data_IF_510945978550
#
_entry.id   IF_510945978550
#
_cell.length_a   1.000
_cell.length_b   1.000
_cell.length_c   1.000
_cell.angle_alpha   90.00
_cell.angle_beta   90.00
_cell.angle_gamma   90.00
#
_symmetry.space_group_name_H-M   'P 1'
#
loop_
_entity.id
_entity.type
_entity.pdbx_description
1 polymer ?
#
# COMPACT_ATOMS: atom_id res chain seq x y z
N UNK A 1 -16.26 3.29 -31.57
CA UNK A 1 -15.93 3.31 -30.33
C UNK A 1 -17.11 3.21 -29.39
N UNK A 2 -16.94 2.22 -28.67
CA UNK A 2 -18.03 1.28 -27.90
C UNK A 2 -17.41 1.62 -26.24
N UNK A 3 -18.24 2.44 -25.60
CA UNK A 3 -18.37 3.03 -24.15
C UNK A 3 -18.27 1.90 -23.11
N UNK A 4 -17.55 2.26 -22.66
CA UNK A 4 -17.58 1.42 -21.43
C UNK A 4 -18.15 1.47 -20.28
N UNK A 5 -18.81 0.61 -20.04
CA UNK A 5 -20.29 -0.01 -19.15
C UNK A 5 -19.44 0.52 -17.06
N UNK A 6 -20.07 1.51 -16.59
CA UNK A 6 -19.94 1.86 -15.43
C UNK A 6 -20.35 1.04 -14.16
N UNK A 7 -20.77 0.08 -14.97
CA UNK A 7 -21.05 -1.25 -13.71
C UNK A 7 -20.40 -2.25 -12.84
N UNK A 8 -19.38 -2.01 -12.71
CA UNK A 8 -18.19 -3.00 -11.93
C UNK A 8 -17.72 -2.31 -10.89
N UNK A 9 -18.02 -3.40 -9.82
CA UNK A 9 -17.44 -3.09 -8.60
C UNK A 9 -16.67 -4.25 -8.50
N UNK A 10 -15.28 -4.11 -7.82
CA UNK A 10 -13.72 -4.69 -7.14
C UNK A 10 -14.25 -4.97 -6.01
N UNK A 11 -14.30 -5.68 -5.15
CA UNK A 11 -14.09 -6.06 -3.88
C UNK A 11 -12.68 -6.56 -3.76
N UNK A 12 -11.60 -6.31 -2.37
CA UNK A 12 -11.05 -6.42 -2.39
C UNK A 12 -10.31 -7.94 -2.11
N UNK A 13 -9.72 -8.82 -2.82
CA UNK A 13 -9.29 -9.98 -1.93
C UNK A 13 -8.24 -10.24 -1.01
N UNK A 14 -8.99 -11.41 0.00
CA UNK A 14 -8.50 -11.56 0.83
C UNK A 14 -6.96 -11.58 0.43
N UNK A 15 -5.86 -12.05 1.06
CA UNK A 15 -4.09 -12.20 0.92
C UNK A 15 -4.21 -13.78 0.85
N UNK A 16 -4.62 -14.56 0.63
CA UNK A 16 -4.59 -15.54 0.28
C UNK A 16 -4.79 -16.82 -1.07
N UNK A 17 -5.08 -15.54 -2.13
CA UNK A 17 -5.67 -16.45 -3.21
C UNK A 17 -5.03 -16.20 -4.46
N UNK A 18 -4.53 -17.16 -5.32
CA UNK A 18 -3.52 -16.87 -6.22
C UNK A 18 -3.98 -16.31 -7.36
N UNK A 19 -3.30 -16.05 -8.53
CA UNK A 19 -3.46 -14.39 -9.20
C UNK A 19 -4.73 -15.06 -10.57
N UNK A 20 -5.22 -16.18 -10.38
CA UNK A 20 -5.87 -17.26 -11.48
C UNK A 20 -7.67 -16.72 -11.03
N UNK A 21 -8.07 -16.38 -9.95
CA UNK A 21 -9.16 -16.67 -9.19
C UNK A 21 -10.36 -15.05 -9.19
N UNK A 22 -10.07 -14.38 -10.29
CA UNK A 22 -11.00 -13.60 -10.78
C UNK A 22 -12.43 -13.56 -10.90
N UNK A 23 -13.47 -13.99 -9.97
CA UNK A 23 -14.56 -14.21 -10.22
C UNK A 23 -15.47 -12.50 -11.01
N UNK A 24 -15.57 -12.14 -11.87
CA UNK A 24 -16.79 -11.08 -12.45
C UNK A 24 -18.23 -11.94 -11.87
N UNK A 25 -18.57 -11.40 -11.07
CA UNK A 25 -20.08 -10.98 -10.84
C UNK A 25 -20.66 -10.29 -11.60
N UNK A 26 -21.62 -10.32 -12.84
CA UNK A 26 -22.65 -9.17 -13.56
C UNK A 26 -23.42 -8.54 -12.60
N UNK A 27 -23.91 -8.11 -12.63
CA UNK A 27 -25.06 -7.03 -11.92
C UNK A 27 -26.54 -7.13 -12.71
N UNK A 28 -27.12 -8.05 -12.30
CA UNK A 28 -28.53 -7.97 -12.95
C UNK A 28 -29.70 -7.56 -11.78
N UNK A 29 -30.11 -6.79 -12.24
CA UNK A 29 -31.46 -5.75 -11.84
C UNK A 29 -31.76 -5.23 -10.38
N UNK A 30 -30.15 -3.96 -9.81
CA UNK A 30 -30.01 -3.50 -8.65
C UNK A 30 -30.14 -4.29 -7.83
N UNK A 31 -30.19 -6.05 -7.47
CA UNK A 31 -30.30 -6.81 -6.33
C UNK A 31 -29.03 -7.18 -6.27
N UNK A 32 -28.53 -7.42 -5.11
CA UNK A 32 -27.37 -8.47 -4.73
C UNK A 32 -28.23 -10.11 -4.39
N UNK A 33 -27.70 -10.95 -4.87
CA UNK A 33 -27.96 -12.09 -4.69
C UNK A 33 -28.02 -12.33 -3.07
N UNK A 34 -28.57 -12.30 -2.06
CA UNK A 34 -28.70 -12.35 -0.21
C UNK A 34 -29.10 -14.11 -0.40
N UNK A 35 -28.08 -14.69 -0.11
CA UNK A 35 -28.16 -16.25 0.13
C UNK A 35 -28.80 -16.34 1.62
N UNK A 36 -30.05 -16.23 2.09
CA UNK A 36 -30.95 -16.37 2.52
C UNK A 36 -30.95 -18.38 2.88
N UNK A 37 -30.77 -18.50 3.59
CA UNK A 37 -30.54 -19.54 4.27
C UNK A 37 -31.92 -20.09 4.79
N UNK A 38 -32.81 -20.33 3.74
CA UNK A 38 -34.42 -20.36 4.09
C UNK A 38 -34.51 -21.60 4.87
N UNK A 39 -34.85 -21.36 6.00
CA UNK A 39 -35.53 -22.05 6.73
C UNK A 39 -37.53 -21.73 6.52
N UNK A 40 -38.12 -22.46 5.17
CA UNK A 40 -39.27 -22.50 5.72
C UNK A 40 -39.70 -23.85 4.52
N UNK A 41 -40.06 -24.89 5.04
CA UNK A 41 -40.53 -26.11 4.89
C UNK A 41 -40.10 -27.38 5.45
N UNK A 42 -41.24 -26.94 6.69
CA UNK A 42 -41.02 -28.37 7.57
C UNK A 42 -41.84 -28.69 8.60
N UNK A 43 -43.26 -28.36 7.87
CA UNK A 43 -44.74 -28.46 8.53
C UNK A 43 -46.06 -29.24 7.69
N UNK A 44 -45.55 -30.49 7.71
CA UNK A 44 -46.73 -31.74 7.40
C UNK A 44 -46.55 -32.32 7.01
N UNK A 45 -46.18 -33.74 7.96
CA UNK A 45 -46.45 -35.05 8.27
C UNK A 45 -46.73 -35.58 10.32
N UNK A 46 -48.26 -35.67 10.16
CA UNK A 46 -48.37 -36.40 11.46
C UNK A 46 -48.41 -37.46 11.32
N UNK A 47 -46.97 -37.99 11.94
CA UNK A 47 -46.84 -39.23 12.33
C UNK A 47 -46.31 -39.78 13.65
N UNK A 48 -47.25 -40.55 13.93
CA UNK A 48 -46.32 -40.69 15.76
C UNK A 48 -45.08 -41.59 15.66
N UNK A 49 -43.82 -41.36 16.28
CA UNK A 49 -43.11 -42.38 16.22
C UNK A 49 -43.51 -42.63 17.65
N UNK A 50 -43.49 -44.35 17.74
CA UNK A 50 -43.13 -45.50 18.22
C UNK A 50 -41.77 -44.89 19.47
N UNK A 51 -41.94 -44.87 20.56
CA UNK A 51 -41.11 -44.72 21.47
C UNK A 51 -39.89 -45.86 21.17
N UNK A 52 -39.10 -46.01 20.64
CA UNK A 52 -37.94 -46.93 20.52
C UNK A 52 -36.93 -46.46 21.63
N UNK A 53 -36.47 -47.34 22.44
CA UNK A 53 -35.70 -46.60 23.82
C UNK A 53 -34.64 -46.93 23.03
N UNK A 54 -33.92 -46.08 22.04
CA UNK A 54 -32.60 -46.23 21.68
C UNK A 54 -31.85 -45.18 22.65
N UNK A 55 -30.47 -46.25 23.08
CA UNK A 55 -29.29 -46.07 23.85
C UNK A 55 -29.22 -44.62 23.52
N UNK A 56 -29.33 -43.38 23.75
CA UNK A 56 -28.74 -41.91 23.80
C UNK A 56 -27.34 -42.37 23.35
N UNK A 57 -26.17 -42.60 22.74
CA UNK A 57 -24.91 -42.25 22.73
C UNK A 57 -24.26 -40.95 23.05
N UNK A 58 -24.26 -40.52 24.18
CA UNK A 58 -23.95 -39.38 24.91
C UNK A 58 -22.73 -39.36 23.90
N UNK A 59 -22.44 -38.51 23.34
CA UNK A 59 -21.49 -37.98 22.20
C UNK A 59 -20.85 -36.67 23.10
N UNK A 60 -19.82 -37.16 24.25
CA UNK A 60 -18.93 -36.00 25.30
C UNK A 60 -18.12 -35.82 24.36
N UNK A 61 -19.07 -34.25 23.96
CA UNK A 61 -18.05 -33.26 23.69
C UNK A 61 -17.25 -32.83 24.91
N UNK A 62 -15.82 -32.78 24.27
CA UNK A 62 -14.64 -32.32 25.35
C UNK A 62 -15.09 -30.90 25.05
N UNK A 63 -15.42 -30.07 26.01
CA UNK A 63 -15.32 -28.72 26.97
C UNK A 63 -13.62 -28.14 26.46
N UNK A 64 -13.55 -27.35 26.06
CA UNK A 64 -11.97 -26.84 26.41
C UNK A 64 -12.05 -26.14 28.07
N UNK A 65 -10.83 -26.70 28.65
CA UNK A 65 -10.80 -26.37 30.31
C UNK A 65 -10.37 -24.65 29.88
N UNK A 66 -10.54 -24.17 31.37
CA UNK A 66 -10.13 -22.59 31.43
C UNK A 66 -8.66 -22.32 31.40
N UNK A 67 -8.53 -22.92 31.85
CA UNK A 67 -6.65 -23.03 31.81
C UNK A 67 -5.84 -23.22 30.77
N UNK A 68 -6.77 -24.56 29.76
CA UNK A 68 -6.24 -24.48 28.22
C UNK A 68 -6.20 -23.16 27.03
N UNK A 69 -7.18 -22.32 27.55
CA UNK A 69 -7.69 -21.60 26.88
C UNK A 69 -6.32 -19.83 27.74
N UNK A 70 -5.84 -20.13 29.02
CA UNK A 70 -5.30 -19.30 29.48
C UNK A 70 -4.27 -19.44 29.00
N UNK A 71 -3.33 -20.59 28.93
CA UNK A 71 -2.30 -21.03 28.64
C UNK A 71 -1.80 -20.32 26.77
N UNK A 72 -2.71 -20.94 26.19
CA UNK A 72 -2.95 -20.12 24.92
C UNK A 72 -2.31 -18.81 24.61
N UNK A 73 -3.88 -17.83 25.71
CA UNK A 73 -3.40 -16.62 25.35
C UNK A 73 -2.48 -15.91 25.75
N UNK A 74 -1.64 -16.25 27.10
CA UNK A 74 -0.46 -16.18 27.15
C UNK A 74 0.85 -16.42 26.01
N UNK A 75 0.98 -17.49 25.42
CA UNK A 75 2.19 -17.74 24.71
C UNK A 75 1.69 -16.94 23.62
N UNK A 76 0.59 -16.65 23.01
CA UNK A 76 0.02 -15.71 21.72
C UNK A 76 0.65 -14.57 22.10
N UNK A 77 0.24 -14.14 23.16
CA UNK A 77 0.71 -12.74 24.02
C UNK A 77 2.14 -12.05 24.10
N UNK A 78 3.12 -13.47 24.43
CA UNK A 78 4.37 -13.41 24.15
C UNK A 78 4.92 -13.29 22.74
N UNK A 79 4.45 -14.48 22.03
CA UNK A 79 4.83 -14.26 20.70
C UNK A 79 4.60 -12.59 20.01
N UNK A 80 3.15 -12.36 20.22
CA UNK A 80 2.81 -11.22 19.60
C UNK A 80 3.70 -10.25 19.66
N UNK A 81 4.05 -9.31 21.19
CA UNK A 81 4.48 -8.45 21.57
C UNK A 81 6.21 -8.60 20.79
N UNK A 82 6.83 -9.51 20.75
CA UNK A 82 8.15 -9.27 19.39
C UNK A 82 7.77 -9.20 18.03
N UNK A 83 6.71 -10.07 17.67
CA UNK A 83 6.43 -10.02 16.10
C UNK A 83 5.46 -8.74 15.72
N UNK A 84 5.09 -8.13 16.80
CA UNK A 84 4.42 -6.80 16.12
C UNK A 84 4.92 -6.11 15.71
N UNK A 85 6.42 -5.47 16.45
CA UNK A 85 7.30 -4.37 16.25
C UNK A 85 8.42 -4.64 14.98
N UNK A 86 8.58 -5.89 14.26
CA UNK A 86 9.17 -6.48 13.56
C UNK A 86 8.37 -6.40 12.04
N UNK A 87 6.88 -6.47 12.24
CA UNK A 87 6.12 -6.70 11.06
C UNK A 87 6.05 -5.23 10.77
N UNK A 88 6.18 -4.36 11.44
CA UNK A 88 5.53 -2.98 11.06
C UNK A 88 6.77 -2.40 10.53
N UNK A 89 7.99 -3.00 10.69
CA UNK A 89 9.32 -2.52 10.19
C UNK A 89 9.38 -3.30 8.81
N UNK A 90 8.84 -4.07 8.55
CA UNK A 90 8.38 -4.95 7.37
C UNK A 90 8.03 -4.26 6.42
N UNK A 91 6.81 -3.69 6.99
CA UNK A 91 5.89 -2.90 6.03
C UNK A 91 6.13 -1.61 5.98
N UNK A 92 7.03 -1.20 6.81
CA UNK A 92 7.36 0.49 6.32
C UNK A 92 8.46 0.20 4.83
N UNK A 93 9.63 -0.72 5.06
CA UNK A 93 10.31 -1.25 4.29
C UNK A 93 9.53 -1.28 2.86
N UNK A 94 8.46 -2.73 3.03
CA UNK A 94 7.93 -2.66 1.72
C UNK A 94 7.10 -1.53 0.82
N UNK A 95 6.62 -0.39 2.10
CA UNK A 95 5.90 0.39 1.26
C UNK A 95 6.90 1.65 0.72
N UNK A 96 8.06 1.84 0.94
CA UNK A 96 9.17 2.35 1.08
C UNK A 96 10.01 1.80 -0.73
N UNK A 97 9.93 0.64 -0.56
CA UNK A 97 10.53 0.16 -2.11
C UNK A 97 9.65 0.33 -2.86
N UNK A 98 8.30 0.10 -3.03
CA UNK A 98 7.01 0.56 -4.29
C UNK A 98 7.32 1.93 -4.11
N UNK A 99 7.53 3.06 -3.62
CA UNK A 99 8.12 4.39 -3.32
C UNK A 99 9.44 4.75 -4.13
N UNK A 100 10.39 3.86 -3.95
CA UNK A 100 11.46 3.77 -5.48
C UNK A 100 11.18 3.33 -6.24
N UNK A 101 10.50 2.10 -6.59
CA UNK A 101 10.23 1.76 -7.95
C UNK A 101 9.33 2.68 -8.77
N UNK A 102 8.61 3.37 -8.43
CA UNK A 102 7.73 4.65 -8.64
C UNK A 102 8.48 5.91 -9.45
N UNK A 103 9.58 5.91 -8.41
CA UNK A 103 10.49 7.21 -8.55
C UNK A 103 11.29 6.81 -9.71
N UNK A 104 12.00 5.65 -9.84
CA UNK A 104 12.86 4.90 -10.87
C UNK A 104 12.62 5.17 -12.07
N UNK A 105 10.51 4.73 -12.23
CA UNK A 105 10.00 4.32 -13.85
C UNK A 105 9.80 6.13 -13.83
N UNK A 106 9.22 6.71 -13.09
CA UNK A 106 9.50 8.25 -13.65
C UNK A 106 10.92 8.95 -13.81
N UNK A 107 11.97 8.78 -13.39
CA UNK A 107 13.15 9.27 -13.72
C UNK A 107 13.48 8.47 -15.17
N UNK A 108 13.10 7.17 -16.06
CA UNK A 108 13.47 6.66 -16.64
C UNK A 108 12.55 7.07 -17.83
N UNK A 109 11.49 7.21 -17.72
CA UNK A 109 10.46 8.09 -18.37
C UNK A 109 11.19 9.81 -18.54
N UNK A 110 11.58 10.28 -18.09
CA UNK A 110 12.04 11.85 -17.92
C UNK A 110 13.64 11.37 -18.81
N UNK A 111 14.45 10.48 -18.29
CA UNK A 111 16.08 10.53 -19.43
C UNK A 111 15.19 10.04 -20.78
N UNK A 112 14.25 9.26 -20.96
CA UNK A 112 13.92 9.08 -22.75
C UNK A 112 13.36 9.97 -23.13
N UNK A 113 12.38 11.45 -22.76
CA UNK A 113 12.14 12.76 -22.58
C UNK A 113 13.40 13.34 -22.89
N UNK A 114 14.13 13.57 -21.83
CA UNK A 114 15.45 14.26 -21.66
C UNK A 114 16.01 14.16 -23.49
N UNK A 115 16.56 12.71 -23.79
CA UNK A 115 17.10 12.54 -25.04
C UNK A 115 16.43 12.52 -26.27
N UNK A 116 14.97 12.72 -26.28
CA UNK A 116 14.67 13.46 -27.36
C UNK A 116 14.25 14.63 -27.61
N UNK A 117 13.89 15.60 -26.68
CA UNK A 117 14.17 17.13 -26.49
C UNK A 117 14.94 18.12 -26.13
N UNK A 118 15.91 17.27 -25.06
CA UNK A 118 17.26 17.89 -24.75
C UNK A 118 17.02 18.74 -23.32
N UNK A 119 15.29 18.74 -22.92
CA UNK A 119 15.34 18.93 -21.74
C UNK A 119 14.10 18.24 -21.09
N UNK A 120 14.48 18.28 -19.49
CA UNK A 120 13.37 17.20 -18.77
C UNK A 120 12.17 18.04 -18.73
N UNK A 121 10.78 17.27 -18.52
CA UNK A 121 9.44 18.29 -18.63
C UNK A 121 9.15 17.79 -17.04
N UNK A 122 8.20 19.01 -16.83
CA UNK A 122 7.49 19.50 -15.66
C UNK A 122 6.39 18.94 -15.87
N UNK A 123 5.53 17.94 -17.03
CA UNK A 123 4.41 18.09 -17.35
C UNK A 123 4.32 15.91 -17.38
N UNK A 124 3.36 15.75 -16.55
CA UNK A 124 3.34 14.22 -16.59
C UNK A 124 2.67 14.00 -17.60
N UNK A 125 1.56 15.00 -18.51
CA UNK A 125 1.15 13.88 -20.06
C UNK A 125 2.41 14.06 -20.83
N UNK A 126 3.46 14.79 -20.80
CA UNK A 126 4.40 14.69 -21.91
C UNK A 126 5.23 13.52 -21.95
N UNK A 127 5.31 12.65 -20.26
CA UNK A 127 5.55 11.28 -20.45
C UNK A 127 5.58 10.56 -21.20
N UNK A 128 6.46 9.45 -21.36
CA UNK A 128 5.71 7.83 -21.99
C UNK A 128 5.21 7.00 -21.12
N UNK A 129 5.59 7.67 -19.97
CA UNK A 129 4.28 7.18 -18.91
C UNK A 129 3.31 7.80 -17.92
N UNK A 130 2.03 7.42 -17.47
CA UNK A 130 1.44 7.97 -17.03
C UNK A 130 1.14 7.23 -15.47
N UNK A 131 1.41 7.76 -14.27
CA UNK A 131 1.25 7.20 -13.06
C UNK A 131 -0.66 6.53 -12.80
N UNK A 132 -0.81 5.45 -13.47
CA UNK A 132 -2.14 5.35 -12.63
C UNK A 132 -2.82 5.81 -11.39
N UNK A 133 -3.60 5.39 -11.36
CA UNK A 133 -4.55 5.80 -9.78
C UNK A 133 -4.15 7.45 -9.21
N UNK A 134 -3.54 8.21 -9.76
CA UNK A 134 -3.82 9.29 -9.36
C UNK A 134 -4.76 10.54 -9.97
N UNK A 135 -4.46 11.73 -8.97
CA UNK A 135 -5.01 12.92 -9.75
C UNK A 135 -4.10 14.00 -9.72
N UNK A 136 -4.06 14.53 -11.10
CA UNK A 136 -2.83 15.47 -11.53
C UNK A 136 -3.65 16.97 -11.08
N UNK A 137 -2.63 17.48 -10.70
CA UNK A 137 -2.93 19.26 -10.58
C UNK A 137 -3.35 19.40 -11.73
N UNK A 138 -3.96 20.87 -11.57
CA UNK A 138 -4.31 22.22 -12.76
C UNK A 138 -2.94 22.62 -13.85
N UNK A 139 -1.76 22.44 -13.28
CA UNK A 139 -0.35 22.62 -14.01
C UNK A 139 0.22 20.94 -14.23
N UNK A 140 -0.46 20.32 -13.77
CA UNK A 140 0.20 18.70 -14.51
C UNK A 140 1.20 18.42 -13.84
N UNK A 141 2.29 19.28 -12.75
CA UNK A 141 3.13 18.89 -12.51
C UNK A 141 3.56 18.01 -11.02
N UNK A 142 2.03 17.79 -10.57
CA UNK A 142 2.15 17.03 -9.34
C UNK A 142 0.90 16.01 -9.55
N UNK A 143 0.77 14.75 -9.40
CA UNK A 143 0.22 13.85 -9.63
C UNK A 143 0.07 13.24 -7.63
N UNK A 144 -1.68 13.35 -7.82
CA UNK A 144 -1.46 13.13 -6.01
C UNK A 144 -2.49 11.98 -5.90
N UNK A 145 -1.77 11.08 -5.14
CA UNK A 145 -2.69 9.98 -4.19
C UNK A 145 -3.13 10.50 -2.88
N UNK A 146 -3.95 8.97 -2.65
CA UNK A 146 -4.42 9.06 -0.94
C UNK A 146 -3.58 8.75 -0.11
N UNK A 147 -2.34 8.36 -0.35
CA UNK A 147 -1.20 7.98 0.76
C UNK A 147 -0.18 9.59 0.39
N UNK A 148 0.12 10.13 -0.54
CA UNK A 148 1.20 10.99 -0.68
C UNK A 148 0.75 11.26 -1.95
N UNK A 149 1.65 12.30 -2.48
CA UNK A 149 2.07 12.41 -3.93
C UNK A 149 3.30 12.40 -4.99
N UNK A 150 3.61 12.30 -5.88
CA UNK A 150 4.76 12.31 -6.88
C UNK A 150 4.83 13.84 -7.41
N UNK A 151 5.98 14.30 -7.33
CA UNK A 151 5.98 15.91 -7.92
C UNK A 151 6.91 15.81 -9.22
N UNK A 152 7.15 16.04 -10.68
CA UNK A 152 8.41 16.60 -11.16
C UNK A 152 8.95 17.93 -11.02
N UNK A 153 9.96 18.62 -10.96
CA UNK A 153 10.52 19.68 -10.63
C UNK A 153 11.57 19.99 -11.66
N UNK A 154 11.31 20.92 -12.47
CA UNK A 154 12.18 21.17 -13.52
C UNK A 154 12.62 23.01 -13.17
N UNK A 155 11.96 23.47 -12.09
CA UNK A 155 12.66 24.95 -11.95
C UNK A 155 13.83 25.19 -11.30
N UNK A 156 15.12 24.65 -11.54
CA UNK A 156 16.35 24.67 -11.55
C UNK A 156 16.83 23.37 -10.29
N UNK A 157 16.04 22.58 -10.20
CA UNK A 157 16.45 21.37 -9.17
C UNK A 157 16.51 20.36 -9.74
N UNK A 158 15.96 20.07 -11.27
CA UNK A 158 15.80 18.78 -11.94
C UNK A 158 15.36 17.56 -11.42
N UNK A 159 14.32 17.43 -10.72
CA UNK A 159 14.10 16.01 -10.36
C UNK A 159 12.67 15.38 -10.16
N UNK A 160 12.83 14.81 -9.69
CA UNK A 160 11.63 13.49 -9.55
C UNK A 160 11.38 13.30 -8.44
N UNK A 161 10.32 13.49 -7.17
CA UNK A 161 10.08 13.33 -6.16
C UNK A 161 8.67 12.73 -5.89
N UNK A 162 8.76 11.52 -4.97
CA UNK A 162 7.39 11.15 -4.36
C UNK A 162 7.55 10.92 -3.30
N UNK A 163 6.52 11.16 -2.38
CA UNK A 163 6.41 11.44 -0.80
C UNK A 163 5.22 10.50 -0.25
N UNK A 164 5.80 10.05 0.53
CA UNK A 164 4.32 9.68 1.35
C UNK A 164 4.40 9.91 2.73
N UNK A 165 3.66 11.22 2.41
CA UNK A 165 2.97 12.30 3.75
C UNK A 165 1.99 11.53 4.97
N UNK A 166 1.57 10.66 4.45
CA UNK A 166 0.06 10.16 5.22
C UNK A 166 0.76 8.87 6.18
N UNK A 167 1.45 7.73 5.38
CA UNK A 167 1.97 6.24 6.71
C UNK A 167 3.15 6.22 6.48
N UNK A 168 4.18 6.52 5.69
CA UNK A 168 5.60 6.76 6.03
C UNK A 168 5.93 7.94 6.43
N UNK A 169 5.90 9.06 5.87
CA UNK A 169 6.46 10.09 6.41
C UNK A 169 7.83 10.51 5.72
N UNK A 170 7.92 9.77 4.71
CA UNK A 170 9.25 9.51 3.89
C UNK A 170 9.07 10.21 2.16
N UNK A 171 9.89 10.51 1.80
CA UNK A 171 9.84 10.54 -0.05
C UNK A 171 11.28 9.78 -0.03
N UNK A 172 11.62 9.81 -1.51
CA UNK A 172 12.29 8.98 -2.79
C UNK A 172 12.37 10.23 -3.76
N UNK A 173 13.62 10.60 -3.42
CA UNK A 173 14.32 11.73 -4.58
C UNK A 173 15.30 11.08 -5.59
N UNK A 174 14.77 11.37 -6.80
CA UNK A 174 16.14 11.41 -8.07
C UNK A 174 16.26 12.29 -8.79
N UNK A 175 17.61 13.39 -8.28
CA UNK A 175 17.89 14.29 -8.79
C UNK A 175 18.73 13.86 -9.97
N UNK A 176 18.10 15.03 -11.04
CA UNK A 176 19.18 15.14 -12.32
C UNK A 176 20.38 15.19 -12.28
N UNK A 177 21.42 15.05 -13.54
CA UNK A 177 22.92 15.95 -13.52
C UNK A 177 22.67 17.42 -13.93
N UNK A 178 21.84 17.73 -14.33
CA UNK A 178 21.69 19.28 -14.90
C UNK A 178 20.98 19.91 -13.34
N UNK A 179 20.31 19.48 -12.64
CA UNK A 179 20.28 20.21 -11.63
C UNK A 179 21.17 20.96 -10.39
N UNK A 180 20.50 21.71 -10.24
CA UNK A 180 21.53 22.25 -8.39
C UNK A 180 21.88 21.17 -7.45
N UNK A 181 21.35 20.25 -7.44
CA UNK A 181 21.42 19.38 -6.51
C UNK A 181 21.92 17.68 -7.51
N UNK A 182 22.11 18.13 -8.52
CA UNK A 182 22.46 16.69 -9.03
C UNK A 182 23.41 16.06 -9.00
N UNK A 183 24.38 16.46 -8.34
CA UNK A 183 25.47 15.63 -7.36
C UNK A 183 25.09 14.90 -5.99
N UNK A 184 23.72 15.09 -6.00
CA UNK A 184 23.30 14.00 -4.88
C UNK A 184 22.44 13.01 -5.08
N UNK A 185 22.55 12.83 -6.85
CA UNK A 185 21.87 11.45 -7.18
C UNK A 185 20.75 11.05 -6.90
N UNK A 186 20.30 9.98 -6.09
CA UNK A 186 19.37 9.23 -5.41
C UNK A 186 18.87 9.55 -3.82
N UNK A 187 18.12 10.09 -3.64
CA UNK A 187 18.13 10.48 -1.93
C UNK A 187 16.49 9.90 -0.91
N UNK A 188 17.01 9.50 -0.22
CA UNK A 188 15.75 9.63 0.85
C UNK A 188 15.66 10.58 1.58
N UNK A 189 14.63 10.87 1.77
CA UNK A 189 13.82 12.19 2.69
C UNK A 189 13.12 11.46 4.25
N UNK A 190 13.45 11.46 4.87
CA UNK A 190 12.76 11.61 6.46
C UNK A 190 11.70 12.90 7.28
N UNK A 191 10.68 13.24 6.55
CA UNK A 191 9.93 13.89 7.42
C UNK A 191 9.42 14.38 8.47
N UNK A 192 10.37 14.58 9.26
CA UNK A 192 10.31 14.38 11.02
C UNK A 192 11.32 15.30 11.47
N UNK A 193 10.97 15.77 12.62
CA UNK A 193 11.96 16.79 13.02
C UNK A 193 13.10 16.32 14.11
N UNK A 194 12.52 14.85 14.02
CA UNK A 194 13.51 14.07 15.23
C UNK A 194 14.40 13.24 14.29
N UNK A 195 15.56 13.56 14.42
CA UNK A 195 16.80 12.00 13.63
C UNK A 195 16.79 10.70 13.76
N UNK A 196 16.44 10.82 15.08
CA UNK A 196 16.12 9.45 15.91
C UNK A 196 14.63 8.76 15.33
N UNK A 197 13.84 9.73 14.89
CA UNK A 197 12.47 8.93 14.53
C UNK A 197 12.62 7.71 13.66
N UNK A 198 11.70 6.81 14.00
CA UNK A 198 11.92 5.69 12.91
C UNK A 198 11.63 5.50 11.51
N UNK A 199 11.00 7.18 10.97
CA UNK A 199 11.22 7.78 9.82
C UNK A 199 12.62 7.41 9.40
N UNK A 200 13.47 8.36 9.98
CA UNK A 200 14.53 8.96 9.96
C UNK A 200 15.41 7.23 9.14
N UNK A 201 15.39 6.35 10.69
CA UNK A 201 16.06 5.51 11.03
C UNK A 201 15.50 4.58 9.75
N UNK A 202 13.95 4.44 8.67
CA UNK A 202 14.06 3.69 7.63
C UNK A 202 14.85 4.31 6.96
N UNK A 203 15.43 5.56 6.62
CA UNK A 203 16.09 5.59 4.91
C UNK A 203 17.27 5.09 5.65
N UNK A 204 18.31 5.05 6.69
CA UNK A 204 19.53 4.62 7.43
C UNK A 204 19.15 2.40 6.95
N UNK A 205 18.08 2.16 7.37
CA UNK A 205 17.82 0.77 6.83
C UNK A 205 17.63 0.29 6.14
N UNK A 206 17.17 1.48 4.86
CA UNK A 206 17.48 1.03 3.37
C UNK A 206 18.62 1.56 2.69
N UNK A 207 19.98 1.74 3.55
CA UNK A 207 21.00 2.21 2.98
C UNK A 207 21.43 3.02 2.46
N UNK A 208 20.54 4.13 2.92
CA UNK A 208 20.96 5.66 2.41
C UNK A 208 22.41 6.19 4.03
N UNK A 209 22.93 6.82 3.59
CA UNK A 209 23.59 7.52 4.90
C UNK A 209 23.35 9.40 5.15
N UNK A 210 22.82 9.34 6.26
CA UNK A 210 22.64 11.01 6.32
C UNK A 210 23.25 12.23 5.62
N UNK A 211 23.20 12.91 4.74
CA UNK A 211 23.56 14.02 4.25
C UNK A 211 23.42 15.64 5.31
N UNK A 212 22.23 15.79 5.20
CA UNK A 212 21.98 17.25 5.59
C UNK A 212 20.18 17.16 5.94
N UNK A 213 19.87 18.19 7.29
CA UNK A 213 18.69 18.76 7.53
C UNK A 213 18.59 20.11 6.61
N UNK A 214 17.61 19.93 6.30
CA UNK A 214 16.94 20.72 5.21
C UNK A 214 15.79 20.86 4.71
N UNK A 215 14.96 22.33 4.51
CA UNK A 215 13.52 22.03 4.05
C UNK A 215 13.22 21.10 2.76
N UNK A 216 12.30 20.28 2.56
CA UNK A 216 11.89 19.71 1.21
C UNK A 216 10.34 20.75 0.64
N UNK A 217 10.78 21.84 0.15
CA UNK A 217 9.30 21.96 -0.21
C UNK A 217 8.35 21.19 -1.32
N UNK A 218 7.43 20.51 -1.24
CA UNK A 218 6.68 21.97 -0.36
C UNK A 218 6.24 20.98 1.06
N UNK A 219 6.87 20.54 1.54
CA UNK A 219 6.60 19.19 2.42
C UNK A 219 6.94 19.24 3.82
N UNK A 220 7.97 20.55 4.13
CA UNK A 220 8.49 21.29 5.04
C UNK A 220 9.66 21.03 5.66
N UNK A 221 10.60 20.58 6.64
CA UNK A 221 11.52 20.29 7.54
C UNK A 221 12.25 18.87 7.13
N UNK A 222 12.47 18.18 6.99
CA UNK A 222 13.51 17.67 6.75
C UNK A 222 14.70 16.91 7.12
N UNK A 223 15.24 15.30 7.30
CA UNK A 223 16.00 14.73 6.85
C UNK A 223 16.67 14.23 5.74
N UNK A 224 17.81 14.53 4.92
CA UNK A 224 18.05 13.77 3.71
C UNK A 224 19.09 13.34 3.94
N UNK A 225 18.73 12.10 3.40
CA UNK A 225 19.80 10.60 3.41
C UNK A 225 20.08 10.24 1.98
N UNK A 226 21.29 10.26 1.89
CA UNK A 226 21.89 9.74 0.06
C UNK A 226 22.27 8.21 0.10
N UNK A 227 22.27 8.22 -1.24
CA UNK A 227 22.25 6.81 -1.20
C UNK A 227 23.79 6.80 -2.19
N UNK A 228 24.54 5.79 -1.51
CA UNK A 228 26.15 5.37 -2.47
C UNK A 228 25.57 5.22 -3.34
N UNK A 229 26.20 5.55 -4.59
CA UNK A 229 25.79 4.74 -5.87
C UNK A 229 27.80 4.59 -6.15
#
# INVERSE_FOLDING_TARGET
>A
MKGFDKNWCFLPSSPSVSVGDLLLLKKENGRFPTTTLGNDDFMKKEGHPEFSSGSTAWVVRRGFTLIELLVVVLIIGILASVALPQYEKAVMKSRYSNLMAMVNALAKAEETYYMETGNYTNDFEALSITPGGCTLSADKQTCSYAWGSCKLDTSGNDRVACVNNTTLKNGYVWYFPTGAYGAWGTSCWALTADKNDKYAKLCEAMGAIFNSSAAFPPYGQGFNYKFQQ
#
